data_IF_830232310466
#
_entry.id   IF_830232310466
#
_cell.length_a   1.000
_cell.length_b   1.000
_cell.length_c   1.000
_cell.angle_alpha   90.00
_cell.angle_beta   90.00
_cell.angle_gamma   90.00
#
_symmetry.space_group_name_H-M   'P 1'
#
loop_
_entity.id
_entity.type
_entity.pdbx_description
1 polymer ?
#
# COMPACT_ATOMS: atom_id res chain seq x y z
N UNK A 1 49.51 11.88 -28.32
CA UNK A 1 49.85 10.66 -27.66
C UNK A 1 49.31 10.44 -26.55
N UNK A 2 48.10 9.47 -26.31
CA UNK A 2 48.32 9.38 -24.79
C UNK A 2 48.91 8.43 -24.11
N UNK A 3 49.19 8.35 -22.94
CA UNK A 3 50.11 7.69 -22.42
C UNK A 3 49.65 6.54 -22.37
N UNK A 4 49.77 5.03 -22.81
CA UNK A 4 49.62 3.21 -22.71
C UNK A 4 49.50 3.33 -21.08
N UNK A 5 48.63 2.81 -20.50
CA UNK A 5 48.11 2.72 -18.83
C UNK A 5 49.39 1.47 -19.14
N UNK A 6 49.99 1.41 -17.92
CA UNK A 6 51.01 0.69 -17.34
C UNK A 6 50.17 -0.51 -17.03
N UNK A 7 50.57 -2.02 -16.64
CA UNK A 7 49.89 -3.00 -16.52
C UNK A 7 50.28 -3.03 -14.78
N UNK A 8 49.21 -2.69 -13.93
CA UNK A 8 49.62 -2.82 -12.81
C UNK A 8 49.26 -1.32 -12.07
N UNK A 9 49.29 -0.06 -12.51
CA UNK A 9 48.48 1.06 -11.86
C UNK A 9 46.96 0.77 -11.53
N UNK A 10 47.15 1.13 -10.15
CA UNK A 10 45.40 0.87 -9.51
C UNK A 10 44.61 2.31 -10.49
N UNK A 11 44.22 1.76 -11.31
CA UNK A 11 42.83 2.94 -11.57
C UNK A 11 42.21 4.19 -10.65
N UNK A 12 43.15 5.12 -10.45
CA UNK A 12 42.45 6.08 -9.32
C UNK A 12 41.27 6.44 -9.59
N UNK A 13 40.19 5.62 -8.72
CA UNK A 13 38.94 6.69 -8.71
C UNK A 13 39.13 8.05 -9.00
N UNK A 14 38.16 8.21 -10.26
CA UNK A 14 37.91 9.73 -10.68
C UNK A 14 37.27 10.69 -9.52
N UNK A 15 37.68 12.01 -9.33
CA UNK A 15 36.66 12.92 -8.47
C UNK A 15 35.92 12.82 -8.37
N UNK A 16 35.24 12.44 -9.76
CA UNK A 16 34.04 12.49 -9.92
C UNK A 16 33.10 11.73 -9.13
N UNK A 17 33.41 11.04 -8.23
CA UNK A 17 33.14 9.96 -7.43
C UNK A 17 32.65 10.39 -6.11
N UNK A 18 33.76 11.31 -5.55
CA UNK A 18 33.32 11.57 -4.26
C UNK A 18 31.70 12.38 -4.04
N UNK A 19 31.34 13.61 -4.43
CA UNK A 19 29.92 14.18 -4.84
C UNK A 19 28.80 13.19 -4.42
N UNK A 20 28.95 12.13 -5.68
CA UNK A 20 27.96 11.07 -5.83
C UNK A 20 27.97 10.12 -4.43
N UNK A 21 29.14 9.62 -3.54
CA UNK A 21 29.64 9.21 -2.76
C UNK A 21 29.21 10.11 -1.24
N UNK A 22 29.20 11.08 -0.93
CA UNK A 22 29.07 12.32 -0.20
C UNK A 22 27.27 12.15 -0.24
N UNK A 23 26.74 12.24 -1.25
CA UNK A 23 25.01 12.71 -1.63
C UNK A 23 24.55 11.89 -1.01
N UNK A 24 25.01 10.31 -1.47
CA UNK A 24 24.47 8.90 -1.14
C UNK A 24 24.77 8.87 0.36
N UNK A 25 25.93 9.16 1.46
CA UNK A 25 26.06 8.97 2.36
C UNK A 25 25.20 10.14 3.38
N UNK A 26 24.95 11.29 2.97
CA UNK A 26 24.25 12.16 3.51
C UNK A 26 22.41 11.61 3.73
N UNK A 27 22.26 11.51 1.75
CA UNK A 27 20.62 10.34 2.11
C UNK A 27 20.64 9.47 3.17
N UNK A 28 21.44 8.68 3.20
CA UNK A 28 21.60 7.32 4.27
C UNK A 28 21.76 7.22 5.25
N UNK A 29 22.39 8.69 5.84
CA UNK A 29 22.82 8.27 7.82
C UNK A 29 21.68 9.46 7.87
N UNK A 30 21.64 10.79 7.34
CA UNK A 30 20.54 11.77 7.63
C UNK A 30 18.79 11.52 7.18
N UNK A 31 19.19 11.20 5.84
CA UNK A 31 17.53 11.80 5.08
C UNK A 31 16.85 10.54 5.86
N UNK A 32 17.48 9.13 5.54
CA UNK A 32 16.75 7.72 5.68
C UNK A 32 15.83 8.32 7.52
N UNK A 33 17.11 8.58 8.42
CA UNK A 33 16.89 8.08 9.81
C UNK A 33 15.75 9.28 9.70
N UNK A 34 15.72 10.53 9.46
CA UNK A 34 14.48 12.01 9.29
C UNK A 34 13.39 11.18 8.71
N UNK A 35 13.50 10.25 7.56
CA UNK A 35 12.45 9.65 6.89
C UNK A 35 11.33 8.96 8.25
N UNK A 36 12.55 8.07 8.70
CA UNK A 36 12.04 6.97 9.57
C UNK A 36 11.41 7.49 10.78
N UNK A 37 12.20 8.35 11.16
CA UNK A 37 11.36 9.12 12.04
C UNK A 37 9.99 10.00 12.43
N UNK A 38 9.78 10.47 11.11
CA UNK A 38 8.38 10.96 10.57
C UNK A 38 7.35 9.68 10.45
N UNK A 39 7.88 8.61 9.96
CA UNK A 39 7.35 7.32 10.02
C UNK A 39 6.83 6.89 11.06
N UNK A 40 7.72 7.22 11.88
CA UNK A 40 7.31 6.27 13.29
C UNK A 40 6.10 5.60 14.22
N UNK A 41 5.35 6.80 13.82
CA UNK A 41 3.89 7.07 14.67
C UNK A 41 2.69 6.46 14.00
N UNK A 42 3.16 5.90 12.50
CA UNK A 42 2.30 5.04 12.12
C UNK A 42 2.22 3.48 12.38
N UNK A 43 1.00 2.82 12.80
CA UNK A 43 0.57 1.89 13.05
C UNK A 43 0.36 1.10 11.75
N UNK A 44 1.28 0.45 11.23
CA UNK A 44 1.07 -0.55 10.45
C UNK A 44 0.93 -1.82 10.06
N UNK A 45 -0.53 -2.18 9.35
CA UNK A 45 -0.56 -3.71 9.45
C UNK A 45 0.61 -4.74 8.85
N UNK A 46 1.00 -4.18 8.12
CA UNK A 46 2.05 -5.17 6.74
C UNK A 46 3.58 -5.23 7.56
N UNK A 47 3.92 -4.44 8.56
CA UNK A 47 5.33 -4.19 8.83
C UNK A 47 6.31 -3.61 8.15
N UNK A 48 5.42 -2.73 6.98
CA UNK A 48 6.43 -1.69 6.35
C UNK A 48 7.20 -1.15 7.18
N UNK A 49 6.93 -0.91 8.31
CA UNK A 49 7.96 0.04 8.81
C UNK A 49 8.94 -0.51 9.31
N UNK A 50 9.00 -2.01 9.68
CA UNK A 50 10.04 -2.65 10.16
C UNK A 50 11.10 -3.40 8.88
N UNK A 51 10.07 -3.58 7.58
CA UNK A 51 11.02 -3.73 6.45
C UNK A 51 11.85 -2.55 6.07
N UNK A 52 11.22 -1.36 6.11
CA UNK A 52 11.39 0.28 5.75
C UNK A 52 13.22 0.08 6.74
N UNK A 53 13.14 -0.14 8.23
CA UNK A 53 14.01 0.20 9.24
C UNK A 53 15.25 -1.28 8.55
N UNK A 54 14.66 -2.64 8.11
CA UNK A 54 15.72 -3.33 8.56
C UNK A 54 16.66 -3.36 6.79
N UNK A 55 15.66 -2.57 5.66
CA UNK A 55 16.74 -2.04 4.61
C UNK A 55 17.43 -0.98 4.89
N UNK A 56 17.41 -0.05 5.60
CA UNK A 56 18.02 1.28 5.86
C UNK A 56 18.80 0.74 6.85
N UNK A 57 19.07 -0.01 7.61
CA UNK A 57 20.11 -0.51 8.21
C UNK A 57 21.14 -1.89 7.58
N UNK A 58 20.32 -2.92 6.87
CA UNK A 58 21.05 -3.33 6.07
C UNK A 58 22.05 -2.27 5.05
N UNK A 59 21.66 -1.35 4.21
CA UNK A 59 21.82 -0.67 3.26
C UNK A 59 22.92 0.33 4.16
N UNK A 60 23.09 1.12 5.28
CA UNK A 60 23.84 1.98 6.17
C UNK A 60 25.16 0.61 6.22
N UNK A 61 24.67 -0.52 6.77
CA UNK A 61 26.03 -1.65 7.03
C UNK A 61 26.66 -1.76 6.19
N UNK A 62 26.51 -2.07 4.68
CA UNK A 62 26.88 -2.11 3.58
C UNK A 62 27.66 -1.24 2.93
N UNK A 63 27.30 -0.09 3.23
CA UNK A 63 27.72 1.49 2.60
C UNK A 63 28.81 2.09 3.15
N UNK A 64 28.58 1.77 4.83
CA UNK A 64 29.85 1.96 5.75
C UNK A 64 31.03 0.77 5.72
N UNK A 65 30.86 -0.33 5.32
CA UNK A 65 31.29 -0.82 4.71
C UNK A 65 32.43 -1.00 3.39
N UNK A 66 31.70 -0.47 2.50
CA UNK A 66 32.57 0.31 1.58
C UNK A 66 33.08 1.04 1.45
N UNK A 67 32.76 1.98 2.28
CA UNK A 67 33.49 3.13 2.89
C UNK A 67 34.95 2.45 3.19
N UNK A 68 34.76 1.88 4.72
CA UNK A 68 35.48 1.22 5.10
C UNK A 68 36.73 1.10 4.69
N UNK A 69 36.64 -0.20 3.50
CA UNK A 69 37.33 -1.01 2.48
C UNK A 69 38.00 0.16 1.33
N UNK A 70 37.46 0.98 1.08
CA UNK A 70 37.89 2.10 0.28
C UNK A 70 38.75 3.06 0.74
N UNK A 71 38.88 3.27 1.86
CA UNK A 71 39.72 4.67 2.47
C UNK A 71 40.79 4.40 3.20
N UNK A 72 40.31 3.22 4.16
CA UNK A 72 41.47 2.03 4.95
C UNK A 72 42.42 1.39 4.75
N UNK A 73 44.08 2.02 4.45
CA UNK A 73 44.89 1.59 3.59
C UNK A 73 45.25 0.10 4.10
N UNK A 74 45.27 -0.27 5.65
CA UNK A 74 45.43 -1.41 6.32
C UNK A 74 44.59 -2.69 5.55
N UNK A 75 43.35 -1.95 4.74
CA UNK A 75 42.83 -3.38 4.00
C UNK A 75 42.92 -3.63 2.91
N UNK A 76 43.84 -2.77 2.22
CA UNK A 76 44.09 -3.06 0.91
C UNK A 76 44.84 -4.31 0.36
N UNK A 77 45.81 -5.21 1.26
CA UNK A 77 45.44 -6.64 0.94
C UNK A 77 44.66 -7.47 0.72
N UNK A 78 43.62 -7.13 1.40
CA UNK A 78 42.40 -7.90 1.02
C UNK A 78 41.22 -7.36 0.51
N UNK A 79 41.50 -6.05 -0.09
CA UNK A 79 40.38 -5.42 -1.56
C UNK A 79 41.12 -6.36 -2.43
N UNK A 80 42.43 -6.66 -2.66
CA UNK A 80 43.01 -7.08 -3.72
C UNK A 80 41.98 -8.36 -4.04
N UNK A 81 41.10 -8.67 -3.06
CA UNK A 81 40.81 -10.16 -3.55
C UNK A 81 39.73 -9.98 -3.05
N UNK A 82 39.04 -8.70 -2.74
CA UNK A 82 37.59 -9.07 -2.00
C UNK A 82 37.35 -7.20 -2.24
N UNK A 83 37.12 -6.37 -3.15
CA UNK A 83 36.91 -5.61 -3.56
C UNK A 83 35.95 -4.42 -3.24
N UNK A 84 36.02 -3.38 -2.49
CA UNK A 84 35.32 -2.60 -2.09
C UNK A 84 33.67 -2.84 -2.54
N UNK A 85 33.41 -2.57 -3.65
CA UNK A 85 32.34 -2.25 -4.20
C UNK A 85 31.13 -3.94 -4.14
N UNK A 86 31.40 -5.08 -3.92
CA UNK A 86 31.09 -6.19 -3.31
C UNK A 86 30.61 -6.24 -2.38
N UNK A 87 30.59 -5.06 -1.30
CA UNK A 87 29.74 -5.20 0.09
C UNK A 87 28.76 -4.39 -0.60
N UNK A 88 28.56 -3.41 -1.79
CA UNK A 88 26.92 -3.20 -2.19
C UNK A 88 26.54 -4.34 -3.25
N UNK A 89 27.09 -5.26 -3.81
CA UNK A 89 26.88 -6.08 -4.21
C UNK A 89 25.42 -7.38 -3.30
N UNK A 90 26.76 -7.64 -2.11
CA UNK A 90 26.27 -8.44 -1.35
C UNK A 90 25.06 -7.72 -0.69
N UNK A 91 24.63 -6.19 -0.28
CA UNK A 91 23.45 -5.62 0.03
C UNK A 91 22.41 -5.56 -0.90
N UNK A 92 22.81 -5.56 -2.13
CA UNK A 92 21.76 -5.21 -2.77
C UNK A 92 21.11 -7.01 -2.71
N UNK A 93 21.84 -8.04 -2.80
CA UNK A 93 21.41 -9.50 -3.27
C UNK A 93 20.87 -9.90 -1.85
N UNK A 94 20.96 -9.42 -0.20
CA UNK A 94 20.00 -9.67 0.79
C UNK A 94 19.02 -9.13 0.68
N UNK A 95 19.07 -7.71 -0.07
CA UNK A 95 17.64 -6.62 0.14
C UNK A 95 16.64 -7.09 -0.84
N UNK A 96 17.21 -7.81 -2.15
CA UNK A 96 16.17 -8.70 -2.81
C UNK A 96 15.68 -10.03 -2.47
N UNK A 97 16.62 -10.72 -2.09
CA UNK A 97 16.40 -11.94 -0.92
C UNK A 97 15.03 -11.80 -0.20
N UNK A 98 15.20 -10.48 0.61
CA UNK A 98 14.62 -10.60 1.90
C UNK A 98 13.04 -9.74 1.86
N UNK A 99 13.54 -8.91 1.02
CA UNK A 99 12.32 -7.54 0.58
C UNK A 99 11.33 -8.52 -0.78
N UNK A 100 12.45 -8.61 -1.80
CA UNK A 100 11.48 -8.85 -2.92
C UNK A 100 10.97 -10.53 -2.95
N UNK A 101 11.65 -11.40 -3.04
CA UNK A 101 11.85 -12.77 -3.57
C UNK A 101 10.75 -13.77 -2.41
N UNK A 102 11.05 -13.06 -1.03
CA UNK A 102 10.42 -13.69 0.00
C UNK A 102 8.58 -13.50 0.17
N UNK A 103 8.80 -12.38 0.13
CA UNK A 103 7.10 -11.80 -0.18
C UNK A 103 6.43 -12.17 -1.05
N UNK A 104 7.26 -12.48 -1.85
CA UNK A 104 6.31 -13.05 -3.45
C UNK A 104 5.95 -14.45 -3.08
N UNK A 105 7.07 -15.20 -1.98
CA UNK A 105 6.94 -16.88 -1.88
C UNK A 105 5.69 -16.63 -1.39
N UNK A 106 5.45 -15.88 -0.17
CA UNK A 106 4.61 -16.23 0.82
C UNK A 106 3.45 -15.68 0.27
N UNK A 107 3.28 -14.64 -0.59
CA UNK A 107 2.21 -14.37 -1.28
C UNK A 107 1.54 -15.42 -2.47
N UNK A 108 2.54 -16.06 -2.88
CA UNK A 108 1.85 -17.23 -3.56
C UNK A 108 1.45 -18.22 -3.10
N UNK A 109 2.03 -18.58 -1.91
CA UNK A 109 1.00 -19.82 -0.51
C UNK A 109 0.37 -19.34 0.10
N UNK A 110 0.27 -18.00 0.04
CA UNK A 110 -0.87 -17.42 1.03
C UNK A 110 -1.91 -17.78 0.01
N UNK A 111 -2.21 -17.44 -1.46
CA UNK A 111 -3.01 -17.07 -2.40
C UNK A 111 -3.49 -18.16 -2.55
N UNK A 112 -2.67 -19.90 -2.48
CA UNK A 112 -3.59 -21.05 -2.89
C UNK A 112 -4.53 -21.11 -1.53
N UNK A 113 -4.40 -20.68 -0.26
CA UNK A 113 -4.69 -20.91 0.87
C UNK A 113 -6.03 -19.87 1.01
N UNK A 114 -5.69 -18.86 0.46
CA UNK A 114 -7.50 -18.42 0.01
C UNK A 114 -8.12 -18.95 -1.11
N UNK A 115 -7.75 -19.60 -1.41
CA UNK A 115 -8.48 -20.17 -3.00
C UNK A 115 -10.04 -21.04 -1.91
N UNK A 116 -9.38 -21.60 -1.08
CA UNK A 116 -10.12 -23.01 -0.12
C UNK A 116 -11.00 -22.45 0.81
N UNK A 117 -10.78 -21.10 1.05
CA UNK A 117 -11.24 -20.06 2.53
C UNK A 117 -12.76 -19.63 1.85
N UNK A 118 -14.14 -20.52 2.06
CA UNK A 118 -15.37 -19.63 1.44
C UNK A 118 -16.10 -19.52 3.40
N UNK A 119 -15.74 -18.53 3.54
CA UNK A 119 -16.48 -17.86 5.25
C UNK A 119 -17.52 -16.56 4.39
N UNK A 120 -18.16 -16.26 3.30
CA UNK A 120 -18.97 -15.60 3.27
C UNK A 120 -19.89 -15.02 4.61
N UNK A 121 -20.30 -16.51 4.85
CA UNK A 121 -21.51 -16.24 6.12
C UNK A 121 -20.82 -14.90 6.97
N UNK A 122 -19.58 -15.65 7.19
CA UNK A 122 -19.01 -14.43 8.63
C UNK A 122 -18.79 -13.04 8.04
N UNK A 123 -18.31 -12.78 7.12
CA UNK A 123 -18.04 -11.66 6.07
C UNK A 123 -19.43 -10.98 6.20
N UNK A 124 -20.29 -11.33 6.24
CA UNK A 124 -22.09 -10.71 6.38
C UNK A 124 -22.91 -10.45 7.41
N UNK A 125 -22.11 -11.19 8.30
CA UNK A 125 -22.34 -10.99 9.79
C UNK A 125 -21.62 -9.77 10.50
N UNK A 126 -19.94 -9.65 10.16
CA UNK A 126 -19.37 -8.60 10.70
C UNK A 126 -19.75 -7.33 10.29
N UNK A 127 -20.10 -7.14 8.72
CA UNK A 127 -20.64 -6.16 8.44
C UNK A 127 -22.56 -5.68 8.89
N UNK A 128 -23.12 -6.44 9.23
CA UNK A 128 -24.44 -6.16 9.47
C UNK A 128 -24.18 -6.28 10.96
N UNK A 129 -23.62 -6.24 11.84
CA UNK A 129 -23.22 -6.15 13.32
C UNK A 129 -22.36 -4.73 13.60
N UNK A 130 -23.37 -3.53 14.23
CA UNK A 130 -22.77 -2.23 14.06
C UNK A 130 -21.33 -2.14 15.23
N UNK A 131 -20.91 -3.35 15.95
CA UNK A 131 -19.73 -3.27 17.05
C UNK A 131 -18.68 -3.63 15.89
N UNK A 132 -18.84 -5.05 15.28
CA UNK A 132 -17.78 -5.55 14.22
C UNK A 132 -17.89 -4.90 12.98
N UNK A 133 -18.76 -4.50 12.83
CA UNK A 133 -18.22 -3.11 11.48
C UNK A 133 -17.38 -2.23 12.23
N UNK A 134 -17.69 -1.34 13.25
CA UNK A 134 -16.53 -0.36 13.71
C UNK A 134 -15.43 -0.97 13.71
N UNK A 135 -14.95 -2.46 14.45
CA UNK A 135 -13.59 -3.09 14.87
C UNK A 135 -13.07 -3.24 13.06
N UNK A 136 -14.14 -3.79 12.33
CA UNK A 136 -13.65 -3.93 10.78
C UNK A 136 -13.48 -2.30 10.09
N UNK A 137 -13.71 -1.54 10.44
CA UNK A 137 -13.51 0.26 10.32
C UNK A 137 -12.25 0.52 10.75
N UNK A 138 -11.86 0.41 11.78
CA UNK A 138 -10.86 0.59 12.62
C UNK A 138 -9.40 -0.54 12.35
N UNK A 139 -9.62 -1.63 11.67
CA UNK A 139 -8.51 -2.27 11.28
C UNK A 139 -8.39 -1.79 9.60
N UNK A 140 -9.39 -1.37 8.91
CA UNK A 140 -9.29 -0.90 7.72
C UNK A 140 -8.01 0.31 7.43
N UNK A 141 -7.87 1.42 8.69
CA UNK A 141 -7.27 2.22 8.69
C UNK A 141 -6.16 2.21 8.57
N UNK A 142 -5.63 1.03 9.40
CA UNK A 142 -4.41 0.48 9.36
C UNK A 142 -3.98 -0.31 8.07
N UNK A 143 -4.83 -0.87 7.48
CA UNK A 143 -4.94 -1.36 6.41
C UNK A 143 -4.61 -0.85 5.12
N UNK A 144 -4.70 0.98 5.36
CA UNK A 144 -4.99 1.99 4.10
C UNK A 144 -5.79 1.53 3.36
N UNK A 145 -7.14 0.85 3.52
CA UNK A 145 -8.27 0.67 2.88
C UNK A 145 -9.76 1.12 3.10
N UNK A 146 -9.76 2.30 4.08
CA UNK A 146 -11.02 2.67 5.03
C UNK A 146 -12.14 3.05 3.86
N UNK A 147 -11.45 3.64 3.23
CA UNK A 147 -12.34 4.09 1.89
C UNK A 147 -13.70 3.16 1.34
N UNK A 148 -13.20 1.99 1.18
CA UNK A 148 -14.04 0.78 1.06
C UNK A 148 -15.24 0.46 1.86
N UNK A 149 -15.01 0.19 2.91
CA UNK A 149 -16.32 0.36 3.98
C UNK A 149 -16.87 1.50 4.28
N UNK A 150 -16.43 2.71 4.00
CA UNK A 150 -16.92 3.93 4.38
C UNK A 150 -18.06 4.55 2.73
N UNK A 151 -17.42 4.04 1.78
CA UNK A 151 -18.31 4.04 0.80
C UNK A 151 -19.46 2.94 0.73
N UNK A 152 -19.16 2.05 1.40
CA UNK A 152 -20.02 0.65 1.50
C UNK A 152 -21.54 0.73 2.58
N UNK A 153 -21.27 1.60 3.65
CA UNK A 153 -21.73 2.45 4.59
C UNK A 153 -22.81 3.21 4.44
N UNK A 154 -22.31 4.17 3.04
CA UNK A 154 -23.03 4.93 2.75
C UNK A 154 -24.03 4.66 1.98
N UNK A 155 -23.70 3.54 0.82
CA UNK A 155 -24.57 3.16 0.67
C UNK A 155 -25.99 2.29 0.83
N UNK A 156 -25.34 1.44 2.04
CA UNK A 156 -26.48 0.93 3.14
C UNK A 156 -27.10 1.54 3.39
N UNK A 157 -27.05 2.98 3.92
CA UNK A 157 -28.08 4.11 4.72
C UNK A 157 -28.72 4.54 3.56
N UNK A 158 -27.97 4.63 2.45
CA UNK A 158 -28.74 5.52 0.98
C UNK A 158 -30.15 4.30 1.01
N UNK A 159 -29.99 2.85 0.70
CA UNK A 159 -30.48 1.79 0.61
C UNK A 159 -31.77 1.39 1.69
N UNK A 160 -31.39 2.23 2.79
CA UNK A 160 -32.56 1.78 4.18
C UNK A 160 -33.30 2.98 4.24
N UNK A 161 -32.83 4.38 3.92
CA UNK A 161 -33.61 5.69 3.02
C UNK A 161 -34.87 4.84 2.18
N UNK A 162 -34.35 4.06 0.99
CA UNK A 162 -35.72 3.64 0.23
C UNK A 162 -36.83 2.44 0.63
N UNK A 163 -35.98 1.60 1.31
CA UNK A 163 -37.17 0.52 2.11
C UNK A 163 -38.17 1.42 2.92
N UNK A 164 -38.43 2.75 3.37
CA UNK A 164 -38.99 3.02 4.73
C UNK A 164 -40.27 3.56 3.50
N UNK A 165 -40.19 3.82 1.77
CA UNK A 165 -41.04 4.68 1.43
C UNK A 165 -42.39 3.08 0.98
N UNK A 166 -43.52 3.70 1.08
CA UNK A 166 -44.53 2.86 0.71
C UNK A 166 -44.91 3.21 -0.65
N UNK A 167 -44.56 1.52 -1.26
CA UNK A 167 -44.52 0.70 -2.63
C UNK A 167 -45.58 1.29 -3.87
N UNK A 168 -46.57 1.92 -3.18
CA UNK A 168 -47.66 2.14 -4.18
C UNK A 168 -47.19 4.16 -4.43
N UNK A 169 -46.16 4.85 -4.83
CA UNK A 169 -45.94 5.91 -5.65
C UNK A 169 -44.55 5.37 -6.82
N UNK A 170 -45.56 4.97 -7.85
CA UNK A 170 -44.51 5.13 -9.20
C UNK A 170 -44.08 6.43 -9.23
N UNK A 171 -42.77 6.54 -9.51
CA UNK A 171 -41.80 7.80 -9.14
C UNK A 171 -41.37 8.60 -8.30
N UNK A 172 -41.22 7.97 -7.60
CA UNK A 172 -39.94 8.38 -6.10
C UNK A 172 -38.78 9.56 -6.95
N UNK A 173 -40.16 10.71 -6.91
CA UNK A 173 -38.71 11.66 -7.07
C UNK A 173 -37.77 11.94 -5.95
N UNK A 174 -36.49 12.42 -6.13
CA UNK A 174 -35.55 11.96 -5.70
C UNK A 174 -35.80 13.33 -4.44
N UNK A 175 -35.80 13.19 -3.52
CA UNK A 175 -35.43 14.60 -2.43
C UNK A 175 -33.97 15.08 -2.57
N UNK A 176 -34.59 16.19 -2.00
CA UNK A 176 -33.28 17.42 -2.47
C UNK A 176 -31.79 16.95 -1.36
N UNK A 177 -32.27 16.22 -0.08
CA UNK A 177 -31.44 15.32 0.67
C UNK A 177 -30.36 14.24 0.00
N UNK A 178 -31.47 13.75 -0.92
CA UNK A 178 -30.82 12.27 -1.58
C UNK A 178 -30.00 12.78 -2.54
N UNK A 179 -30.08 13.70 -3.66
CA UNK A 179 -29.29 14.54 -4.54
C UNK A 179 -28.14 15.18 -3.73
N UNK A 180 -28.25 15.55 -2.91
CA UNK A 180 -27.16 16.58 -2.60
C UNK A 180 -26.45 15.38 -1.83
N UNK A 181 -26.62 14.33 -1.12
CA UNK A 181 -25.98 12.69 -0.83
C UNK A 181 -25.26 12.27 -1.79
N UNK A 182 -25.94 11.86 -3.04
CA UNK A 182 -25.38 11.29 -4.34
C UNK A 182 -24.30 11.67 -4.78
N UNK A 183 -24.47 13.21 -5.12
CA UNK A 183 -23.21 14.09 -5.54
C UNK A 183 -22.21 13.62 -4.80
N UNK A 184 -22.18 14.23 -3.27
CA UNK A 184 -21.33 13.99 -2.22
C UNK A 184 -20.72 12.60 -2.10
N UNK A 185 -21.59 11.49 -2.24
CA UNK A 185 -20.71 10.25 -2.52
C UNK A 185 -19.71 9.66 -3.95
N UNK A 186 -20.61 10.70 -4.87
CA UNK A 186 -19.73 10.59 -6.70
C UNK A 186 -18.24 11.51 -6.15
N UNK A 187 -18.62 12.75 -5.50
CA UNK A 187 -17.05 13.68 -5.21
C UNK A 187 -16.43 12.82 -4.30
N UNK A 188 -16.73 12.36 -3.47
CA UNK A 188 -15.77 11.62 -1.98
C UNK A 188 -15.19 10.42 -2.86
N UNK A 189 -15.94 9.53 -3.46
CA UNK A 189 -15.19 8.03 -3.45
C UNK A 189 -15.21 7.79 -5.29
N UNK A 190 -16.06 8.12 -5.97
CA UNK A 190 -16.21 7.93 -7.30
C UNK A 190 -14.93 8.74 -8.71
N UNK A 191 -15.26 9.96 -8.25
CA UNK A 191 -13.98 10.98 -8.74
C UNK A 191 -12.54 10.85 -8.62
N UNK A 192 -12.34 10.60 -9.71
CA UNK A 192 -10.81 9.83 -10.19
C UNK A 192 -9.40 10.95 -9.26
N UNK A 193 -10.03 12.40 -8.88
CA UNK A 193 -9.10 13.40 -8.20
C UNK A 193 -9.69 13.18 -6.48
N UNK A 194 -10.22 12.49 -6.26
CA UNK A 194 -10.68 12.57 -4.80
C UNK A 194 -9.26 11.42 -3.85
N UNK A 195 -9.09 11.99 -2.83
CA UNK A 195 -8.76 10.69 -1.86
C UNK A 195 -8.85 9.79 -1.65
N UNK A 196 -10.26 9.48 -1.25
CA UNK A 196 -11.31 8.21 -0.89
C UNK A 196 -11.70 7.71 -1.98
N UNK A 197 -10.90 7.75 -3.48
CA UNK A 197 -11.15 7.00 -4.87
C UNK A 197 -11.55 5.35 -4.37
N UNK A 198 -12.49 5.22 -4.30
CA UNK A 198 -12.54 3.14 -4.62
C UNK A 198 -11.96 2.37 -5.32
N UNK A 199 -11.27 1.50 -5.23
CA UNK A 199 -11.09 0.71 -6.67
C UNK A 199 -12.44 -0.49 -7.66
N UNK A 200 -12.66 0.60 -8.48
CA UNK A 200 -13.61 -0.02 -9.37
C UNK A 200 -13.19 -0.19 -10.55
N UNK A 201 -13.80 -1.02 -11.44
CA UNK A 201 -13.56 -1.83 -12.56
C UNK A 201 -13.70 -0.14 -13.25
N UNK A 202 -13.02 0.18 -14.58
CA UNK A 202 -13.07 1.29 -15.84
C UNK A 202 -14.46 1.20 -16.07
N UNK A 203 -15.14 0.63 -16.57
CA UNK A 203 -16.71 0.51 -16.76
C UNK A 203 -17.75 0.56 -15.86
N UNK A 204 -17.30 0.23 -15.00
CA UNK A 204 -18.36 1.34 -13.54
C UNK A 204 -18.14 2.70 -13.56
N UNK A 205 -16.91 2.67 -13.30
CA UNK A 205 -16.51 4.05 -13.61
C UNK A 205 -16.60 5.42 -14.35
N UNK A 206 -16.71 4.70 -15.72
CA UNK A 206 -17.27 5.62 -16.80
C UNK A 206 -18.86 5.40 -16.69
N UNK A 207 -19.56 4.94 -16.23
CA UNK A 207 -20.69 3.98 -16.23
C UNK A 207 -21.31 5.46 -15.15
N UNK A 208 -20.75 5.13 -13.99
CA UNK A 208 -21.06 6.51 -13.15
C UNK A 208 -20.58 7.61 -13.59
N UNK A 209 -19.83 8.01 -14.26
CA UNK A 209 -19.30 9.26 -14.88
C UNK A 209 -20.57 9.97 -15.39
N UNK A 210 -20.76 9.30 -16.61
CA UNK A 210 -21.89 9.31 -17.46
C UNK A 210 -23.34 9.70 -16.95
N UNK A 211 -23.63 8.87 -15.84
CA UNK A 211 -24.72 9.01 -15.73
C UNK A 211 -24.54 10.43 -14.48
N UNK A 212 -23.74 10.37 -13.70
CA UNK A 212 -23.29 11.62 -13.53
C UNK A 212 -23.63 13.13 -14.26
N UNK A 213 -23.07 12.75 -15.04
CA UNK A 213 -23.00 14.03 -16.10
C UNK A 213 -24.11 14.51 -17.00
N UNK A 214 -25.10 13.54 -17.12
CA UNK A 214 -26.29 13.75 -17.65
C UNK A 214 -27.14 14.21 -16.76
N UNK A 215 -26.84 13.88 -15.59
CA UNK A 215 -27.52 14.37 -14.21
C UNK A 215 -29.07 13.33 -14.28
N UNK A 216 -28.74 12.54 -14.22
CA UNK A 216 -29.40 10.98 -13.99
C UNK A 216 -29.06 10.41 -12.88
N UNK A 217 -29.60 11.04 -11.79
CA UNK A 217 -29.69 10.62 -10.68
C UNK A 217 -30.55 9.67 -9.51
N UNK A 218 -29.99 8.48 -9.53
CA UNK A 218 -30.61 7.22 -9.24
C UNK A 218 -30.60 7.02 -7.88
N UNK A 219 -31.38 6.35 -7.06
CA UNK A 219 -30.98 5.62 -5.63
C UNK A 219 -30.58 4.58 -5.50
N UNK A 220 -30.45 3.55 -7.06
CA UNK A 220 -29.74 2.49 -7.50
C UNK A 220 -28.48 2.65 -8.30
N UNK A 221 -28.36 3.70 -8.42
CA UNK A 221 -27.02 4.05 -9.07
C UNK A 221 -25.21 3.77 -8.92
N UNK A 222 -25.71 3.52 -7.57
CA UNK A 222 -24.15 2.76 -6.69
C UNK A 222 -24.19 1.31 -6.47
N UNK A 223 -25.43 0.69 -7.33
CA UNK A 223 -25.50 -0.70 -6.45
C UNK A 223 -24.44 -1.53 -7.22
N UNK A 224 -24.06 -1.33 -9.01
CA UNK A 224 -22.62 -1.89 -9.22
C UNK A 224 -21.51 -1.99 -8.46
N UNK A 225 -21.49 -0.66 -8.20
CA UNK A 225 -19.64 -0.41 -7.66
C UNK A 225 -19.80 -0.92 -5.81
N UNK A 226 -21.14 -0.83 -5.89
CA UNK A 226 -20.97 -1.40 -4.17
C UNK A 226 -20.52 -2.99 -3.84
N UNK A 227 -21.30 -3.90 -4.89
CA UNK A 227 -21.09 -4.93 -5.12
C UNK A 227 -19.32 -5.35 -5.21
N UNK A 228 -18.92 -4.19 -5.99
CA UNK A 228 -17.72 -4.31 -6.75
C UNK A 228 -16.66 -4.42 -4.92
N UNK A 229 -17.40 -3.20 -4.36
CA UNK A 229 -16.19 -3.17 -3.05
C UNK A 229 -16.87 -4.13 -1.94
N UNK A 230 -17.93 -4.03 -2.06
CA UNK A 230 -18.36 -5.93 -0.92
C UNK A 230 -17.37 -7.16 -1.61
N UNK A 231 -17.39 -7.56 -2.92
CA UNK A 231 -16.72 -8.48 -2.78
C UNK A 231 -14.82 -8.08 -3.08
N UNK A 232 -14.43 -7.08 -3.57
CA UNK A 232 -13.04 -6.12 -3.00
C UNK A 232 -12.78 -6.78 -1.89
N UNK A 233 -13.45 -5.97 -0.56
CA UNK A 233 -13.27 -6.08 0.75
C UNK A 233 -13.51 -7.63 1.14
N UNK A 234 -14.35 -9.08 0.70
CA UNK A 234 -14.47 -9.94 1.41
C UNK A 234 -13.09 -10.76 0.60
N UNK A 235 -12.57 -10.44 -0.60
CA UNK A 235 -11.48 -11.44 -0.99
C UNK A 235 -10.13 -10.82 -0.94
N UNK A 236 -10.03 -9.69 -0.38
CA UNK A 236 -8.75 -8.48 0.12
C UNK A 236 -8.51 -8.28 1.31
N UNK A 237 -9.48 -7.74 1.82
CA UNK A 237 -9.35 -7.35 3.12
C UNK A 237 -9.55 -8.05 4.40
N UNK A 238 -11.20 -8.61 4.13
CA UNK A 238 -11.41 -9.65 5.59
C UNK A 238 -10.11 -11.00 5.64
N UNK A 239 -10.09 -11.51 4.77
CA UNK A 239 -9.06 -12.71 5.18
C UNK A 239 -7.50 -12.34 5.99
N UNK A 240 -7.49 -10.74 6.39
CA UNK A 240 -6.53 -10.04 6.75
C UNK A 240 -7.20 -9.06 8.38
N UNK A 241 -8.09 -8.95 8.10
CA UNK A 241 -8.94 -8.83 9.45
C UNK A 241 -9.08 -10.58 10.42
N UNK A 242 -9.08 -11.06 9.80
CA UNK A 242 -9.33 -12.46 10.77
C UNK A 242 -8.29 -12.87 11.34
N UNK A 243 -6.81 -12.81 10.27
CA UNK A 243 -5.77 -12.98 11.16
C UNK A 243 -5.33 -11.69 12.04
N UNK A 244 -5.51 -10.29 11.78
CA UNK A 244 -5.30 -9.59 12.97
C UNK A 244 -6.29 -10.23 14.36
N UNK A 245 -7.55 -10.19 14.07
CA UNK A 245 -8.10 -10.28 15.32
C UNK A 245 -7.94 -11.56 15.96
N UNK A 246 -6.84 -12.75 15.61
CA UNK A 246 -7.00 -13.95 15.98
C UNK A 246 -5.31 -13.72 16.92
N UNK A 247 -5.00 -12.54 16.01
CA UNK A 247 -3.63 -12.61 16.81
C UNK A 247 -3.83 -11.69 18.12
N UNK A 248 -4.83 -10.53 18.10
CA UNK A 248 -5.23 -9.77 19.15
C UNK A 248 -5.80 -9.95 20.18
N UNK A 249 -6.53 -11.55 19.82
CA UNK A 249 -7.44 -11.48 21.08
C UNK A 249 -6.93 -12.70 22.12
N UNK A 250 -5.75 -12.91 21.81
CA UNK A 250 -4.73 -13.93 22.36
C UNK A 250 -3.79 -12.79 23.49
#
# INVERSE_FOLDING_TARGET
MTPAAIPGEECPLGWEFYPFMGSLAIYLFLGVPVLLYWFWGIDDVYGIRKELLAVAITSMIGFFLYLIFMFLPSLRTVEKTFAAYVWGAITLVLIHTFFVIYPIYELRKSRQVRANAKNTQVFDKVLSDPVLFEDFKAFTIKDFSVENPLFYERCRKLRESVTHIPRFSAKVSLSNKQRIELRSMYDTFINPKSEFQVNLSSATIEELTKRFDSGELALNMFSRAEWEIHLLMYQNTFPRYLKYTSLTRV
#
